data_IF_020664973066
#
_entry.id   IF_020664973066
#
_cell.length_a   1.000
_cell.length_b   1.000
_cell.length_c   1.000
_cell.angle_alpha   90.00
_cell.angle_beta   90.00
_cell.angle_gamma   90.00
#
_symmetry.space_group_name_H-M   'P 1'
#
loop_
_entity.id
_entity.type
_entity.pdbx_description
1 polymer ?
#
# COMPACT_ATOMS: atom_id res chain seq x y z
N UNK A 1 7.56 -7.75 -21.00
CA UNK A 1 7.20 -8.61 -19.48
C UNK A 1 7.45 -7.46 -18.31
N UNK A 2 6.42 -7.27 -17.58
CA UNK A 2 6.79 -6.23 -16.66
C UNK A 2 7.04 -7.38 -15.79
N UNK A 3 7.68 -7.03 -14.45
CA UNK A 3 8.21 -8.16 -13.47
C UNK A 3 8.22 -6.36 -12.62
N UNK A 4 7.47 -6.65 -11.34
CA UNK A 4 7.53 -5.98 -10.10
C UNK A 4 7.95 -6.85 -9.04
N UNK A 5 9.03 -6.33 -8.26
CA UNK A 5 10.10 -6.71 -7.34
C UNK A 5 9.13 -5.56 -6.19
N UNK A 6 8.69 -6.79 -5.27
CA UNK A 6 7.78 -5.89 -3.96
C UNK A 6 7.83 -6.94 -2.89
N UNK A 7 6.91 -6.30 -1.69
CA UNK A 7 7.00 -7.18 -0.42
C UNK A 7 5.18 -7.04 -0.73
N UNK A 8 4.66 -8.31 0.08
CA UNK A 8 3.01 -8.55 -0.43
C UNK A 8 2.37 -7.58 0.77
N UNK A 9 3.33 -7.13 1.88
CA UNK A 9 1.94 -6.06 2.82
C UNK A 9 2.86 -4.76 2.53
N UNK A 10 3.50 -4.61 1.48
CA UNK A 10 3.97 -3.00 1.31
C UNK A 10 2.89 -2.04 1.19
N UNK A 11 2.19 -0.67 1.78
CA UNK A 11 1.63 0.16 1.02
C UNK A 11 2.20 0.27 -0.20
N UNK A 12 3.36 0.94 -0.44
CA UNK A 12 3.72 1.64 -2.06
C UNK A 12 4.11 0.22 -2.87
N UNK A 13 3.99 -0.98 -2.95
CA UNK A 13 3.90 -1.51 -3.40
C UNK A 13 2.31 -1.70 -3.82
N UNK A 14 1.37 -1.64 -2.96
CA UNK A 14 -0.36 -2.23 -3.19
C UNK A 14 -0.40 -0.85 -4.17
N UNK A 15 0.22 0.49 -4.24
CA UNK A 15 0.10 1.20 -4.89
C UNK A 15 0.15 1.09 -6.45
N UNK A 16 1.09 0.38 -6.97
CA UNK A 16 1.18 0.26 -8.10
C UNK A 16 0.48 -1.17 -8.48
N UNK A 17 0.25 -2.03 -7.62
CA UNK A 17 -0.37 -3.18 -7.67
C UNK A 17 -2.04 -2.79 -8.01
N UNK A 18 -2.69 -1.67 -7.63
CA UNK A 18 -3.55 -0.71 -8.02
C UNK A 18 -3.78 -0.35 -8.75
N UNK A 19 -2.44 0.06 -9.49
CA UNK A 19 -2.77 0.62 -10.98
C UNK A 19 -2.96 -0.41 -11.77
N UNK A 20 -2.06 -1.70 -11.80
CA UNK A 20 -1.68 -3.13 -12.58
C UNK A 20 -3.05 -3.84 -12.81
N UNK A 21 -3.96 -3.35 -11.73
CA UNK A 21 -4.67 -4.92 -11.29
C UNK A 21 -5.83 -3.96 -12.06
N UNK A 22 -6.23 -2.51 -12.04
CA UNK A 22 -6.95 -1.96 -12.62
C UNK A 22 -7.49 -2.20 -13.86
N UNK A 23 -6.13 -1.71 -14.31
CA UNK A 23 -5.61 -1.49 -16.06
C UNK A 23 -5.70 -3.04 -16.62
N UNK A 24 -6.35 -4.27 -15.85
CA UNK A 24 -5.59 -5.11 -16.20
C UNK A 24 -4.27 -5.76 -17.12
N UNK A 25 -3.01 -4.86 -16.50
CA UNK A 25 -2.16 -5.09 -17.54
C UNK A 25 -1.35 -6.53 -16.54
N UNK A 26 -1.06 -7.45 -17.33
CA UNK A 26 -0.40 -8.70 -16.71
C UNK A 26 0.92 -8.64 -16.33
N UNK A 27 1.83 -9.10 -15.46
CA UNK A 27 2.98 -9.07 -14.76
C UNK A 27 3.13 -9.86 -14.00
N UNK A 28 4.45 -10.31 -13.94
CA UNK A 28 5.08 -11.26 -13.07
C UNK A 28 5.62 -10.92 -11.70
N UNK A 29 5.47 -10.86 -10.71
CA UNK A 29 5.89 -11.09 -8.72
C UNK A 29 7.27 -11.59 -8.78
N UNK A 30 8.11 -11.12 -8.15
CA UNK A 30 9.30 -11.21 -7.36
C UNK A 30 9.67 -10.36 -5.94
N UNK A 31 9.00 -11.77 -5.17
CA UNK A 31 8.90 -11.84 -3.88
C UNK A 31 10.27 -11.14 -3.05
N UNK A 32 10.49 -10.16 -2.71
CA UNK A 32 12.09 -9.72 -2.43
C UNK A 32 11.96 -10.17 -0.59
N UNK A 33 12.85 -10.64 -0.40
CA UNK A 33 13.39 -10.96 1.38
C UNK A 33 13.36 -10.15 2.23
N UNK A 34 12.56 -9.16 3.06
CA UNK A 34 12.70 -8.25 3.80
C UNK A 34 14.17 -8.23 4.53
N UNK A 35 14.66 -9.70 4.90
CA UNK A 35 16.15 -9.47 5.80
C UNK A 35 17.37 -9.11 5.09
N UNK A 36 17.37 -9.65 3.80
CA UNK A 36 18.33 -9.76 2.97
C UNK A 36 18.44 -8.83 1.38
N UNK A 37 17.37 -9.06 1.27
CA UNK A 37 17.43 -8.40 -0.19
C UNK A 37 17.84 -8.44 -1.63
N UNK A 38 18.48 -9.78 -1.53
CA UNK A 38 18.92 -10.39 -2.58
C UNK A 38 18.42 -10.23 -3.91
N UNK A 39 17.32 -10.51 -3.78
CA UNK A 39 16.68 -10.10 -5.22
C UNK A 39 17.09 -8.81 -5.76
N UNK A 40 17.15 -7.91 -5.34
CA UNK A 40 17.44 -6.40 -5.57
C UNK A 40 19.07 -6.20 -5.83
N UNK A 41 19.44 -7.25 -5.45
CA UNK A 41 21.25 -6.92 -5.40
C UNK A 41 21.62 -6.29 -7.02
N UNK A 42 21.32 -7.60 -8.07
CA UNK A 42 21.47 -7.43 -9.25
C UNK A 42 20.86 -5.83 -10.11
N UNK A 43 20.15 -5.31 -9.27
CA UNK A 43 19.45 -3.92 -9.89
C UNK A 43 20.29 -2.86 -8.77
N UNK A 44 21.46 -3.52 -8.03
CA UNK A 44 21.45 -2.05 -7.15
C UNK A 44 20.99 -1.39 -6.59
N UNK A 45 20.10 -1.66 -5.95
CA UNK A 45 18.49 -1.19 -5.23
C UNK A 45 18.19 -1.79 -3.72
N UNK A 46 17.93 -0.83 -3.25
CA UNK A 46 17.72 -1.21 -1.77
C UNK A 46 16.29 -1.71 -1.21
N UNK A 47 15.06 -1.11 -2.23
CA UNK A 47 13.51 -0.59 -1.71
C UNK A 47 12.92 -1.04 -2.74
N UNK A 48 11.74 -1.49 -2.31
CA UNK A 48 10.72 -1.69 -3.10
C UNK A 48 9.27 -0.61 -3.33
N UNK A 49 8.75 -0.34 -4.27
CA UNK A 49 8.53 -1.33 -5.27
C UNK A 49 9.45 -1.31 -6.40
N UNK A 50 10.30 -1.88 -7.05
CA UNK A 50 10.58 -1.91 -8.38
C UNK A 50 10.02 -2.41 -9.32
N UNK A 51 9.95 -2.04 -10.49
CA UNK A 51 9.46 -2.43 -11.55
C UNK A 51 10.13 -2.52 -12.90
N UNK A 52 10.87 -3.55 -13.87
CA UNK A 52 11.40 -4.33 -14.44
C UNK A 52 10.67 -4.08 -15.67
N UNK A 53 11.15 -3.16 -16.69
CA UNK A 53 10.54 -3.84 -18.49
C UNK A 53 11.35 -4.09 -19.47
N UNK A 54 11.59 -5.18 -19.86
CA UNK A 54 12.98 -5.00 -20.62
C UNK A 54 14.21 -4.82 -19.63
N UNK A 55 14.34 -3.65 -20.53
CA UNK A 55 15.61 -3.29 -20.15
C UNK A 55 16.05 -1.94 -19.32
N UNK A 56 14.45 -1.36 -19.00
CA UNK A 56 14.30 -0.57 -17.88
C UNK A 56 13.91 -0.91 -16.74
N UNK A 57 14.80 -0.42 -15.71
CA UNK A 57 14.81 -0.56 -14.26
C UNK A 57 14.01 1.08 -13.86
N UNK A 58 12.96 1.00 -13.18
CA UNK A 58 12.01 1.81 -12.70
C UNK A 58 11.87 1.79 -11.23
N UNK A 59 12.01 2.31 -10.07
CA UNK A 59 12.13 2.65 -8.95
C UNK A 59 11.31 4.13 -8.09
N UNK A 60 11.14 3.50 -6.79
CA UNK A 60 9.67 5.11 -6.45
C UNK A 60 8.80 4.51 -6.65
N UNK A 61 7.57 4.70 -5.83
CA UNK A 61 6.12 4.02 -6.14
C UNK A 61 5.75 4.84 -6.99
N UNK A 62 6.03 6.21 -7.15
CA UNK A 62 5.48 7.07 -7.52
C UNK A 62 5.59 7.25 -9.08
N UNK A 63 7.10 7.23 -9.64
CA UNK A 63 7.55 7.22 -10.59
C UNK A 63 6.83 5.74 -11.34
N UNK A 64 7.49 5.00 -10.76
CA UNK A 64 6.59 3.45 -11.17
C UNK A 64 5.30 4.09 -11.96
N UNK A 65 4.40 4.27 -10.70
CA UNK A 65 2.84 4.21 -11.63
C UNK A 65 2.48 5.44 -12.63
N UNK A 66 3.56 6.59 -12.56
CA UNK A 66 3.64 7.42 -13.64
C UNK A 66 4.49 6.25 -15.23
N UNK A 67 5.57 5.71 -15.02
CA UNK A 67 5.52 4.90 -16.29
C UNK A 67 4.30 4.24 -16.44
N UNK A 68 4.17 3.47 -15.65
CA UNK A 68 2.57 2.22 -16.08
C UNK A 68 1.59 3.19 -16.57
N UNK A 69 1.35 4.00 -16.19
CA UNK A 69 0.34 5.20 -17.05
C UNK A 69 0.62 5.64 -18.25
N UNK A 70 1.62 5.90 -18.53
CA UNK A 70 2.39 6.51 -19.95
C UNK A 70 2.56 5.40 -20.44
N UNK A 71 2.88 3.89 -20.36
CA UNK A 71 2.79 3.07 -21.38
C UNK A 71 1.97 2.12 -21.08
N UNK A 72 0.92 2.03 -20.24
CA UNK A 72 0.12 0.86 -20.47
C UNK A 72 -1.35 1.56 -19.99
N UNK A 73 -1.65 1.66 -19.00
CA UNK A 73 -3.21 2.23 -18.77
C UNK A 73 -3.94 3.50 -18.89
N UNK A 74 -3.15 4.22 -19.39
CA UNK A 74 -3.20 5.85 -20.05
C UNK A 74 -4.55 6.25 -19.02
N UNK A 75 -4.70 6.46 -17.72
CA UNK A 75 -6.02 6.52 -17.23
C UNK A 75 -5.68 8.07 -17.10
N UNK A 76 -6.36 9.12 -17.19
CA UNK A 76 -6.83 10.48 -17.27
C UNK A 76 -6.14 10.75 -15.97
N UNK A 77 -5.51 12.26 -16.51
CA UNK A 77 -4.69 12.51 -14.60
C UNK A 77 -4.90 14.20 -14.88
N UNK A 78 -5.50 14.28 -13.49
CA UNK A 78 -5.49 16.33 -13.64
C UNK A 78 -4.71 17.07 -12.65
N UNK A 79 -4.67 18.49 -13.04
CA UNK A 79 -3.70 18.68 -12.45
C UNK A 79 -3.69 18.71 -10.58
N UNK A 80 -4.41 18.09 -10.16
CA UNK A 80 -4.83 17.63 -8.67
C UNK A 80 -4.21 16.46 -8.13
N UNK A 81 -4.17 15.90 -8.81
CA UNK A 81 -3.39 14.46 -8.63
C UNK A 81 -2.03 14.49 -7.45
N UNK A 82 -1.46 14.90 -8.62
CA UNK A 82 0.07 14.78 -8.06
C UNK A 82 0.10 15.53 -6.38
N UNK A 83 -0.72 15.76 -6.02
CA UNK A 83 -1.08 16.61 -4.14
C UNK A 83 -1.50 15.44 -4.10
N UNK A 84 -2.47 15.09 -4.00
CA UNK A 84 -3.26 13.85 -3.74
C UNK A 84 -1.79 12.85 -3.45
N UNK A 85 -1.35 12.37 -4.38
CA UNK A 85 -0.41 11.33 -4.05
C UNK A 85 0.66 11.55 -3.09
N UNK A 86 1.00 12.79 -3.07
CA UNK A 86 2.31 13.49 -2.28
C UNK A 86 1.37 13.41 -1.09
N UNK A 87 0.24 13.50 -0.65
CA UNK A 87 -0.71 13.57 0.54
C UNK A 87 -0.52 12.10 1.24
N UNK A 88 -0.78 11.10 0.01
CA UNK A 88 -1.04 9.77 0.24
C UNK A 88 0.41 9.26 1.28
N UNK A 89 1.82 9.82 0.34
CA UNK A 89 2.93 8.83 0.55
C UNK A 89 3.55 10.04 2.36
N UNK A 90 3.54 11.33 2.43
CA UNK A 90 3.69 12.13 3.70
C UNK A 90 2.59 11.69 4.62
N UNK A 91 1.60 11.79 4.44
CA UNK A 91 0.34 11.70 5.85
C UNK A 91 -0.24 10.61 6.19
N UNK A 92 -1.47 10.11 4.99
CA UNK A 92 -1.85 9.04 5.25
C UNK A 92 -1.52 7.40 5.46
N UNK A 93 -0.18 7.38 4.97
CA UNK A 93 0.01 5.67 5.18
C UNK A 93 0.97 5.80 6.57
N UNK A 94 1.04 6.73 7.35
CA UNK A 94 1.81 7.26 8.52
C UNK A 94 1.08 6.91 9.75
N UNK A 95 -0.57 7.01 9.78
CA UNK A 95 -1.53 6.24 10.61
C UNK A 95 -1.56 5.18 10.56
N UNK A 96 -1.12 4.54 9.34
CA UNK A 96 -1.31 2.69 9.49
C UNK A 96 -0.90 1.58 10.42
N UNK A 97 0.53 2.03 10.07
CA UNK A 97 1.36 1.06 11.01
C UNK A 97 1.25 1.53 12.45
N UNK A 98 0.82 2.36 13.09
CA UNK A 98 0.47 2.53 14.71
C UNK A 98 -0.95 1.62 14.79
N UNK A 99 -1.42 1.92 13.97
CA UNK A 99 -2.63 1.51 14.59
C UNK A 99 -3.00 -0.05 14.41
N UNK A 100 -2.17 -0.67 13.35
CA UNK A 100 -2.04 -2.41 13.21
C UNK A 100 -1.06 -2.95 14.08
N UNK A 101 -0.03 -2.17 14.40
CA UNK A 101 0.69 -3.07 15.56
C UNK A 101 0.96 -2.65 16.55
N UNK A 102 -0.64 -2.15 17.67
CA UNK A 102 -0.28 -1.59 18.21
C UNK A 102 -0.81 -2.20 19.57
N UNK A 103 -1.43 -3.71 19.25
CA UNK A 103 -1.29 -5.00 19.63
C UNK A 103 -0.43 -6.20 19.32
N UNK A 104 -0.36 -7.47 20.10
CA UNK A 104 0.66 -8.31 19.98
C UNK A 104 -0.04 -9.37 19.30
N UNK A 105 -1.65 -9.37 19.25
CA UNK A 105 -2.52 -10.19 18.46
C UNK A 105 -2.39 -10.00 16.74
N UNK A 106 -2.40 -8.20 16.49
CA UNK A 106 -2.63 -7.97 15.22
C UNK A 106 -1.28 -8.06 14.04
N UNK A 107 -0.22 -8.01 14.95
CA UNK A 107 1.04 -7.94 14.96
C UNK A 107 1.24 -9.75 14.42
N UNK A 108 1.04 -10.54 14.95
CA UNK A 108 0.93 -11.87 15.52
C UNK A 108 0.56 -12.19 13.70
N UNK A 109 -1.01 -11.64 13.71
CA UNK A 109 -1.66 -11.98 12.01
C UNK A 109 -1.01 -11.28 11.16
N UNK A 110 -0.30 -10.20 11.08
CA UNK A 110 0.61 -9.44 9.80
C UNK A 110 1.41 -10.17 9.26
N UNK A 111 2.42 -11.07 10.67
CA UNK A 111 3.68 -11.28 10.37
C UNK A 111 3.31 -12.80 9.87
N UNK A 112 1.88 -13.38 9.77
CA UNK A 112 1.97 -15.12 9.84
C UNK A 112 1.35 -14.60 8.17
N UNK A 113 0.86 -13.39 7.09
CA UNK A 113 0.98 -13.37 5.85
C UNK A 113 1.95 -13.30 4.82
N UNK A 114 3.04 -12.48 5.73
CA UNK A 114 4.60 -12.07 5.54
C UNK A 114 5.66 -13.41 5.39
N UNK A 115 5.49 -14.30 6.00
CA UNK A 115 6.49 -15.15 6.16
C UNK A 115 6.08 -16.55 5.39
N UNK A 116 4.82 -16.70 4.77
CA UNK A 116 4.57 -18.09 3.99
C UNK A 116 5.38 -18.38 2.94
N UNK A 117 5.70 -17.10 2.09
CA UNK A 117 6.85 -17.62 0.74
C UNK A 117 8.25 -18.01 1.98
N UNK A 118 8.51 -17.77 2.84
CA UNK A 118 9.81 -17.47 2.68
C UNK A 118 11.11 -18.32 2.98
N UNK A 119 10.46 -20.01 2.96
CA UNK A 119 11.29 -20.87 3.11
C UNK A 119 11.92 -21.41 4.62
N UNK A 120 11.31 -20.94 5.67
CA UNK A 120 12.02 -20.39 6.61
C UNK A 120 11.27 -21.92 7.62
N UNK A 121 11.60 -23.35 8.25
CA UNK A 121 10.96 -24.11 8.86
C UNK A 121 10.19 -23.26 10.25
N UNK A 122 9.31 -24.17 10.59
CA UNK A 122 8.37 -23.84 11.11
C UNK A 122 8.58 -23.19 12.59
N UNK A 123 9.77 -23.57 13.61
CA UNK A 123 10.31 -23.34 14.35
C UNK A 123 11.12 -21.76 14.20
N UNK A 124 11.38 -21.04 13.25
CA UNK A 124 12.54 -20.47 13.05
C UNK A 124 11.66 -19.13 12.55
N UNK A 125 10.24 -19.63 11.70
CA UNK A 125 8.81 -18.68 11.12
C UNK A 125 8.19 -17.99 12.49
N UNK A 126 8.01 -18.83 13.53
CA UNK A 126 7.30 -18.54 14.87
C UNK A 126 8.39 -17.57 15.76
N UNK A 127 9.39 -17.52 15.70
CA UNK A 127 10.45 -16.95 16.07
C UNK A 127 10.25 -15.12 15.74
N UNK A 128 10.31 -15.66 14.18
CA UNK A 128 10.54 -14.26 13.31
C UNK A 128 9.02 -13.65 13.77
N UNK A 129 8.28 -14.55 13.76
CA UNK A 129 6.94 -13.45 13.96
C UNK A 129 6.48 -13.13 15.25
N UNK A 130 7.56 -13.27 16.27
CA UNK A 130 7.33 -13.14 17.87
C UNK A 130 8.29 -11.94 17.72
N UNK A 131 9.52 -11.75 17.43
CA UNK A 131 10.66 -10.59 17.53
C UNK A 131 9.93 -9.57 16.57
N UNK A 132 9.66 -9.97 15.45
CA UNK A 132 9.21 -9.07 14.15
C UNK A 132 8.39 -7.97 14.96
N UNK A 133 7.22 -9.10 15.96
CA UNK A 133 5.81 -8.12 15.97
C UNK A 133 6.10 -7.53 17.41
N UNK A 134 6.92 -7.39 18.05
CA UNK A 134 7.27 -6.74 19.31
C UNK A 134 8.21 -5.53 19.01
N UNK A 135 9.28 -6.20 18.28
CA UNK A 135 9.70 -4.56 17.19
C UNK A 135 9.21 -3.88 16.03
N UNK A 136 8.46 -4.30 15.29
CA UNK A 136 7.47 -3.50 15.13
C UNK A 136 6.35 -2.36 15.23
N UNK A 137 5.91 -3.05 16.80
CA UNK A 137 5.33 -2.49 17.69
C UNK A 137 5.98 -1.18 18.32
N UNK A 138 7.04 -1.92 18.77
CA UNK A 138 7.91 -0.52 19.73
C UNK A 138 8.29 0.52 18.17
N UNK A 139 8.75 0.29 17.27
CA UNK A 139 9.43 0.63 15.77
C UNK A 139 7.93 2.08 15.20
N UNK A 140 7.12 1.46 15.39
CA UNK A 140 5.81 1.78 14.56
C UNK A 140 5.49 3.21 15.79
N UNK A 141 5.24 2.59 17.44
CA UNK A 141 4.91 3.53 18.16
C UNK A 141 5.71 4.81 18.35
N UNK A 142 7.12 4.68 17.83
CA UNK A 142 8.49 5.65 18.12
C UNK A 142 7.98 6.49 17.43
N UNK A 143 8.08 6.13 15.92
CA UNK A 143 7.81 6.87 14.50
C UNK A 143 6.61 7.73 14.41
N UNK A 144 5.72 7.18 14.83
CA UNK A 144 4.64 8.00 15.63
C UNK A 144 4.77 9.21 16.25
N UNK A 145 5.13 9.28 17.35
CA UNK A 145 5.75 9.97 18.15
C UNK A 145 6.78 10.84 17.59
N UNK A 146 7.65 10.93 16.84
CA UNK A 146 8.62 11.36 16.24
C UNK A 146 8.15 12.43 15.04
N UNK A 147 6.87 12.06 14.23
CA UNK A 147 5.87 12.39 13.49
C UNK A 147 4.64 13.23 14.33
N UNK A 148 4.65 13.78 15.79
CA UNK A 148 3.81 14.35 16.02
C UNK A 148 2.20 13.49 16.09
N UNK A 149 2.16 12.60 15.95
CA UNK A 149 1.08 11.61 15.70
C UNK A 149 0.66 10.64 17.30
N UNK A 150 -0.31 11.94 17.86
CA UNK A 150 -0.57 11.09 19.33
C UNK A 150 -1.75 10.21 19.72
N UNK A 151 -2.71 10.12 18.16
CA UNK A 151 -3.74 10.23 18.39
C UNK A 151 -4.01 9.07 17.35
N UNK A 152 -3.53 7.88 16.66
CA UNK A 152 -3.59 7.17 14.97
C UNK A 152 -4.86 7.20 14.88
N UNK A 153 -5.73 6.27 15.78
CA UNK A 153 -7.04 5.91 14.71
C UNK A 153 -7.79 7.38 14.45
N UNK A 154 -7.44 8.40 15.50
CA UNK A 154 -8.18 9.54 15.28
C UNK A 154 -7.85 10.46 14.24
N UNK A 155 -6.30 10.43 13.70
CA UNK A 155 -5.53 10.93 13.03
C UNK A 155 -6.26 9.90 11.93
N UNK A 156 -6.12 9.14 11.71
CA UNK A 156 -7.01 8.06 10.12
C UNK A 156 -8.53 8.73 9.73
N UNK A 157 -9.13 8.69 10.86
CA UNK A 157 -10.38 9.28 10.41
C UNK A 157 -10.75 10.59 10.06
N UNK A 158 -9.93 11.25 10.63
CA UNK A 158 -10.06 13.03 9.96
C UNK A 158 -9.04 12.68 8.48
N UNK A 159 -8.33 11.93 8.39
CA UNK A 159 -7.92 11.63 6.77
C UNK A 159 -8.95 11.42 5.75
N UNK A 160 -9.60 10.41 6.12
CA UNK A 160 -10.46 9.49 5.04
C UNK A 160 -11.50 10.85 5.43
N UNK A 161 -12.24 11.52 6.53
CA UNK A 161 -13.26 12.70 6.40
C UNK A 161 -12.54 13.56 5.29
N UNK A 162 -11.39 13.70 5.62
CA UNK A 162 -10.43 14.92 4.28
C UNK A 162 -10.57 14.76 2.84
N UNK A 163 -10.26 12.92 2.66
CA UNK A 163 -10.11 12.32 1.45
C UNK A 163 -11.65 12.39 0.92
N UNK A 164 -12.28 11.85 1.63
CA UNK A 164 -14.31 11.90 1.30
C UNK A 164 -14.68 13.45 0.67
N UNK A 165 -14.31 14.23 1.62
CA UNK A 165 -14.98 15.91 1.42
C UNK A 165 -13.85 16.78 0.68
N UNK A 166 -12.65 16.22 0.49
CA UNK A 166 -11.98 17.34 -0.51
C UNK A 166 -11.50 16.56 -1.64
N UNK A 167 -10.89 15.23 -1.68
CA UNK A 167 -10.95 14.62 -2.90
C UNK A 167 -11.81 13.83 -3.68
N UNK A 168 -12.61 12.97 -3.03
CA UNK A 168 -14.20 12.86 -4.22
C UNK A 168 -14.74 14.49 -3.87
N UNK A 169 -15.27 15.32 -3.04
CA UNK A 169 -15.77 16.30 -3.68
C UNK A 169 -16.90 16.05 -4.06
N UNK A 170 -17.75 15.13 -3.45
CA UNK A 170 -19.14 14.64 -4.00
C UNK A 170 -19.38 13.37 -5.14
N UNK A 171 -17.70 13.49 -6.05
CA UNK A 171 -17.90 12.44 -7.40
C UNK A 171 -17.84 11.17 -6.41
N UNK A 172 -17.86 10.23 -7.60
CA UNK A 172 -17.84 8.84 -7.36
C UNK A 172 -16.34 8.25 -6.85
N UNK A 173 -15.23 8.75 -7.64
CA UNK A 173 -13.81 9.12 -7.53
C UNK A 173 -13.22 9.96 -7.58
N UNK A 174 -11.98 10.30 -7.63
CA UNK A 174 -11.37 11.89 -7.49
C UNK A 174 -11.41 11.80 -9.52
N UNK A 175 -11.30 10.47 -9.96
CA UNK A 175 -11.27 10.50 -11.83
C UNK A 175 -12.66 10.73 -12.09
N UNK A 176 -13.55 11.10 -11.34
CA UNK A 176 -14.81 11.44 -11.82
C UNK A 176 -16.13 10.08 -11.86
N UNK A 177 -16.44 9.77 -12.67
CA UNK A 177 -16.49 8.28 -13.28
C UNK A 177 -15.95 7.34 -13.49
N UNK A 178 -14.53 6.88 -13.35
CA UNK A 178 -13.57 6.23 -13.51
C UNK A 178 -12.36 6.41 -12.46
N UNK A 179 -11.66 5.58 -11.26
CA UNK A 179 -10.56 6.10 -11.19
C UNK A 179 -9.41 6.44 -11.45
N UNK A 180 -9.15 7.35 -10.96
CA UNK A 180 -7.42 7.92 -11.37
C UNK A 180 -6.41 7.53 -10.48
N UNK A 181 -5.24 8.18 -10.78
CA UNK A 181 -3.83 7.13 -10.23
C UNK A 181 -4.12 8.28 -8.70
N UNK A 182 -4.96 9.19 -8.16
CA UNK A 182 -5.21 9.54 -6.63
C UNK A 182 -6.08 8.34 -6.27
N UNK A 183 -6.84 8.36 -6.98
CA UNK A 183 -7.91 7.22 -6.05
C UNK A 183 -7.53 5.69 -5.84
N UNK A 184 -6.54 4.84 -6.70
CA UNK A 184 -5.72 3.94 -6.79
C UNK A 184 -4.47 4.08 -5.97
N UNK A 185 -3.79 5.56 -5.82
CA UNK A 185 -2.66 5.72 -4.69
C UNK A 185 -3.68 5.48 -3.39
N UNK A 186 -4.13 6.35 -2.84
CA UNK A 186 -5.11 6.19 -1.60
C UNK A 186 -5.46 4.69 -1.03
N UNK A 187 -6.10 4.20 -2.16
CA UNK A 187 -6.41 2.84 -2.27
C UNK A 187 -5.66 2.09 -1.87
N UNK A 188 -4.69 1.82 -2.51
CA UNK A 188 -3.52 1.23 -2.88
C UNK A 188 -2.83 0.97 -1.31
N UNK A 189 -2.36 2.26 -0.68
CA UNK A 189 -1.90 2.39 0.56
C UNK A 189 -2.72 1.68 1.78
N UNK A 190 -4.12 1.81 1.94
CA UNK A 190 -4.63 1.04 2.76
C UNK A 190 -5.34 -0.55 2.20
N UNK A 191 -5.27 -0.84 1.05
CA UNK A 191 -5.45 -1.90 0.81
C UNK A 191 -4.68 -3.10 1.09
N UNK A 192 -3.25 -2.45 1.56
CA UNK A 192 -2.04 -3.46 2.09
C UNK A 192 -2.08 -4.00 3.22
N UNK A 193 -3.08 -2.94 3.97
CA UNK A 193 -3.77 -3.68 5.59
C UNK A 193 -5.02 -4.03 5.21
N UNK A 194 -6.08 -4.56 4.27
CA UNK A 194 -7.02 -5.35 3.80
C UNK A 194 -7.35 -5.88 5.27
N UNK A 195 -8.72 -6.00 5.74
CA UNK A 195 -9.57 -6.87 6.64
C UNK A 195 -8.37 -6.44 8.54
N UNK A 196 -7.49 -5.73 8.25
CA UNK A 196 -6.92 -5.46 9.70
C UNK A 196 -7.71 -3.77 10.19
N UNK A 197 -7.16 -3.75 10.94
CA UNK A 197 -8.03 -2.48 12.21
C UNK A 197 -7.98 -1.15 11.42
N UNK A 198 -7.08 -0.97 10.76
CA UNK A 198 -7.21 0.48 10.16
C UNK A 198 -8.12 0.57 9.13
N UNK A 199 -8.42 -0.66 7.91
CA UNK A 199 -9.37 -0.14 7.00
C UNK A 199 -10.62 -0.46 7.60
N UNK A 200 -11.02 -1.41 8.94
CA UNK A 200 -12.10 -1.26 9.65
C UNK A 200 -12.39 -0.53 10.12
N UNK A 201 -11.68 0.51 10.51
CA UNK A 201 -11.89 1.70 11.45
C UNK A 201 -12.06 3.10 10.45
N UNK A 202 -11.23 2.68 8.86
CA UNK A 202 -12.05 4.28 7.78
C UNK A 202 -13.28 3.56 7.59
N UNK A 203 -13.39 2.44 7.10
CA UNK A 203 -14.56 1.58 6.74
C UNK A 203 -16.04 2.34 7.35
N UNK A 204 -15.50 2.24 8.89
CA UNK A 204 -16.78 2.33 10.13
C UNK A 204 -16.77 3.74 10.42
N UNK A 205 -15.73 4.62 9.80
CA UNK A 205 -15.77 6.06 10.36
C UNK A 205 -16.57 6.73 9.26
N UNK A 206 -16.65 6.77 7.90
CA UNK A 206 -17.03 7.12 7.19
C UNK A 206 -17.89 6.38 6.27
N UNK A 207 -19.22 6.18 5.83
CA UNK A 207 -19.93 5.65 4.55
C UNK A 207 -19.62 5.60 3.47
N UNK A 208 -19.40 6.93 2.85
CA UNK A 208 -18.83 7.15 1.68
C UNK A 208 -17.94 6.30 1.61
N UNK A 209 -16.74 6.78 1.86
CA UNK A 209 -15.51 6.21 1.90
C UNK A 209 -15.61 4.50 2.07
N UNK A 210 -16.51 3.85 2.60
CA UNK A 210 -16.61 2.41 2.65
C UNK A 210 -17.16 1.71 1.43
N UNK A 211 -17.94 2.76 0.98
CA UNK A 211 -18.19 2.84 -0.46
C UNK A 211 -17.43 2.78 -1.84
N UNK A 212 -17.04 3.42 -1.61
CA UNK A 212 -15.82 4.15 -2.40
C UNK A 212 -15.08 2.98 -2.42
N UNK A 213 -14.32 2.55 -1.06
CA UNK A 213 -13.08 1.39 -1.04
C UNK A 213 -13.67 0.15 -1.80
N UNK A 214 -14.74 -0.42 -1.43
CA UNK A 214 -15.45 -2.00 -1.76
C UNK A 214 -15.83 -1.61 -3.31
N UNK A 215 -15.83 -0.90 -4.06
CA UNK A 215 -16.54 -0.66 -5.21
C UNK A 215 -14.71 -1.02 -6.09
N UNK A 216 -13.74 0.24 -5.78
CA UNK A 216 -12.40 -0.39 -6.09
C UNK A 216 -11.81 -1.52 -5.55
N UNK A 217 -12.24 -1.65 -4.20
CA UNK A 217 -11.60 -3.65 -4.26
C UNK A 217 -12.46 -4.66 -5.58
N UNK A 218 -13.72 -4.52 -5.70
CA UNK A 218 -14.11 -4.97 -6.81
C UNK A 218 -13.63 -4.83 -8.51
N UNK A 219 -13.27 -3.75 -8.56
CA UNK A 219 -12.71 -3.36 -9.94
C UNK A 219 -11.07 -3.83 -10.21
N UNK A 220 -10.25 -3.93 -8.86
CA UNK A 220 -9.10 -3.93 -8.85
C UNK A 220 -8.56 -5.88 -8.90
N UNK A 221 -9.66 -6.18 -8.80
CA UNK A 221 -9.46 -7.92 -8.75
C UNK A 221 -7.88 -8.43 -9.53
N UNK A 222 -7.22 -9.54 -9.09
CA UNK A 222 -6.15 -9.58 -9.11
C UNK A 222 -5.98 -9.51 -10.50
N UNK A 223 -4.22 -9.05 -11.21
CA UNK A 223 -3.99 -9.69 -12.79
C UNK A 223 -2.56 -10.55 -12.65
N UNK A 224 -2.02 -10.80 -11.58
CA UNK A 224 -1.01 -11.23 -11.45
C UNK A 224 -1.30 -12.72 -11.54
N UNK A 225 0.18 -13.20 -12.74
CA UNK A 225 -0.11 -14.77 -13.25
C UNK A 225 1.47 -15.50 -12.26
#
# INVERSE_FOLDING_TARGET
MLTLYQFESCPFCWKVKSLLHFSKVPYTIVEVNPMNSKELEPLGLKKVPVLVDGEQVISESSVVMDYINEHYAHLANDDTVPAWREWVDNTLVHYIPPIIYKDFGTAWQTFGQVLKPSGFGVMKRTMIRFAGSLAMSKSSQKKARERGITDAPAGLTEAVAHWVNEGLAGRTFHGGETPDLADLSVFGVLRSSDGLAAVSLAKASNPTFAKWYEQLKSMTASTAL
#
